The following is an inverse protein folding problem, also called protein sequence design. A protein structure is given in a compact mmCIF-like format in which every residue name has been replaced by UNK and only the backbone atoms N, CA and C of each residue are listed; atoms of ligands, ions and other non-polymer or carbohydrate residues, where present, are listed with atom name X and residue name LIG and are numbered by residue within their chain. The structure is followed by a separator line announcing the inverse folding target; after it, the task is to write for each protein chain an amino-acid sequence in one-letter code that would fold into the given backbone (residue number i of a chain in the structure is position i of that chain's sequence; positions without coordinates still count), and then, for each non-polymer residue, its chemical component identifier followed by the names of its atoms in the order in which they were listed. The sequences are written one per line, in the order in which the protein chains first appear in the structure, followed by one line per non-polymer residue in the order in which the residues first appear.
data_IF_736348878717
#
_entry.id   IF_736348878717
#
_cell.length_a   1.000
_cell.length_b   1.000
_cell.length_c   1.000
_cell.angle_alpha   90.00
_cell.angle_beta   90.00
_cell.angle_gamma   90.00
#
_symmetry.space_group_name_H-M   'P 1'
#
loop_
_entity.id
_entity.type
_entity.pdbx_description
1 polymer ?
#
# COMPACT_ATOMS: atom_id res chain seq x y z
N UNK A 1 4.71 33.85 -5.14
CA UNK A 1 4.07 33.30 -5.69
C UNK A 1 3.03 31.88 -4.22
N UNK A 2 1.81 32.42 -4.53
CA UNK A 2 0.90 31.65 -3.54
C UNK A 2 1.00 30.09 -4.08
N UNK A 3 1.21 29.26 -2.93
CA UNK A 3 1.62 27.74 -3.69
C UNK A 3 -0.01 27.54 -3.35
N UNK A 4 -0.57 26.53 -4.85
CA UNK A 4 -2.24 26.03 -4.82
C UNK A 4 -2.49 25.10 -3.72
N UNK A 5 -3.38 24.74 -3.63
CA UNK A 5 -4.15 23.98 -2.69
C UNK A 5 -3.36 22.12 -2.86
N UNK A 6 -2.94 21.96 -4.25
CA UNK A 6 -2.21 20.84 -4.05
C UNK A 6 -0.68 21.02 -3.72
N UNK A 7 0.10 22.09 -4.31
CA UNK A 7 1.32 22.15 -3.41
C UNK A 7 1.17 22.03 -1.90
N UNK A 8 0.82 22.55 -1.71
CA UNK A 8 0.57 22.75 0.09
C UNK A 8 0.42 21.32 0.33
N UNK A 9 -0.18 20.50 -0.14
CA UNK A 9 -0.83 19.21 0.06
C UNK A 9 0.21 18.33 -0.18
N UNK A 10 1.10 18.05 -1.07
CA UNK A 10 2.64 17.70 -1.59
C UNK A 10 3.57 17.70 -0.68
N UNK A 11 3.59 19.40 0.10
CA UNK A 11 4.39 19.82 0.90
C UNK A 11 3.99 19.13 2.33
N UNK A 12 2.93 19.23 2.21
CA UNK A 12 2.76 18.17 3.81
C UNK A 12 2.38 16.34 4.08
N UNK A 13 2.90 16.36 2.57
CA UNK A 13 2.99 14.71 2.69
C UNK A 13 4.65 14.83 2.71
N UNK A 14 5.26 15.43 2.13
CA UNK A 14 6.70 14.69 2.20
C UNK A 14 7.08 15.04 4.06
N UNK A 15 6.62 16.31 4.77
CA UNK A 15 6.94 16.70 5.90
C UNK A 15 6.49 15.62 7.28
N UNK A 16 5.39 14.53 6.70
CA UNK A 16 5.05 13.61 6.82
C UNK A 16 5.89 12.35 7.15
N UNK A 17 5.80 12.32 5.87
CA UNK A 17 6.65 10.74 5.38
C UNK A 17 8.06 10.47 5.58
N UNK A 18 8.66 11.82 5.82
CA UNK A 18 10.18 11.97 6.50
C UNK A 18 10.29 10.82 7.61
N UNK A 19 9.66 11.48 8.88
CA UNK A 19 10.36 11.08 9.79
C UNK A 19 9.61 9.36 10.21
N UNK A 20 8.86 8.78 8.81
CA UNK A 20 8.09 7.56 9.21
C UNK A 20 9.17 6.34 7.69
N UNK A 21 9.95 7.51 7.18
CA UNK A 21 11.08 6.46 6.04
C UNK A 21 12.26 6.41 7.37
N UNK A 22 13.11 7.84 8.42
CA UNK A 22 13.91 7.13 9.00
C UNK A 22 13.20 5.70 10.38
N UNK A 23 12.44 5.67 10.77
CA UNK A 23 11.83 4.70 11.43
C UNK A 23 11.86 3.22 10.48
N UNK A 24 11.34 3.59 9.07
CA UNK A 24 11.21 1.89 8.91
C UNK A 24 12.90 1.98 8.17
N UNK A 25 13.69 2.73 7.75
CA UNK A 25 15.03 2.17 7.86
C UNK A 25 15.79 1.44 9.01
N UNK A 26 15.73 2.28 10.48
CA UNK A 26 15.94 1.62 11.45
C UNK A 26 15.56 0.29 11.42
N UNK A 27 13.73 0.26 11.23
CA UNK A 27 13.77 -1.15 11.54
C UNK A 27 14.38 -2.28 10.65
N UNK A 28 14.50 -2.07 9.20
CA UNK A 28 14.78 -3.08 8.25
C UNK A 28 16.48 -3.54 8.46
N UNK A 29 17.03 -1.93 9.24
CA UNK A 29 18.32 -2.23 9.59
C UNK A 29 18.25 -3.87 10.70
N UNK A 30 17.46 -2.98 11.83
CA UNK A 30 17.44 -4.36 12.98
C UNK A 30 17.01 -6.02 12.56
N UNK A 31 16.11 -5.81 11.54
CA UNK A 31 15.14 -6.91 11.20
C UNK A 31 16.28 -8.10 10.47
N UNK A 32 17.15 -7.18 9.54
CA UNK A 32 17.89 -7.71 8.48
C UNK A 32 16.59 -8.26 7.12
N UNK A 33 17.45 -7.79 5.51
CA UNK A 33 17.46 -8.05 4.78
C UNK A 33 16.69 -8.98 4.09
N UNK A 34 17.02 -10.14 4.55
CA UNK A 34 17.04 -11.55 3.78
C UNK A 34 15.87 -12.07 4.92
N UNK A 35 14.90 -11.52 5.93
CA UNK A 35 14.01 -11.85 6.61
C UNK A 35 12.92 -11.59 7.10
N UNK A 36 12.89 -10.32 6.31
CA UNK A 36 11.98 -8.58 6.68
C UNK A 36 11.46 -8.56 5.65
N UNK A 37 11.06 -9.35 4.17
CA UNK A 37 10.13 -8.78 3.21
C UNK A 37 8.79 -8.02 3.50
N UNK A 38 8.00 -8.37 4.25
CA UNK A 38 7.17 -7.28 4.71
C UNK A 38 7.73 -5.97 5.24
N UNK A 39 8.58 -5.91 5.62
CA UNK A 39 9.35 -4.94 6.28
C UNK A 39 10.32 -3.95 5.44
N UNK A 40 10.77 -4.58 4.42
CA UNK A 40 11.81 -4.04 3.20
C UNK A 40 10.03 -2.84 2.09
N UNK A 41 9.11 -3.68 2.07
CA UNK A 41 8.06 -2.69 1.59
C UNK A 41 7.46 -1.84 1.93
N UNK A 42 7.28 -1.95 3.06
CA UNK A 42 7.13 -0.54 3.86
C UNK A 42 8.10 0.88 3.93
N UNK A 43 9.31 0.09 3.71
CA UNK A 43 10.14 0.96 3.53
C UNK A 43 10.47 1.58 2.15
N UNK A 44 9.84 0.49 1.00
CA UNK A 44 9.81 1.38 -0.45
C UNK A 44 8.66 2.32 -0.31
N UNK A 45 7.64 2.02 0.29
CA UNK A 45 6.27 2.90 0.32
C UNK A 45 6.36 3.66 0.89
N UNK A 46 7.51 4.62 2.06
CA UNK A 46 8.10 5.58 2.06
C UNK A 46 8.39 6.40 1.12
N UNK A 47 9.40 5.71 0.73
CA UNK A 47 10.27 5.97 -0.28
C UNK A 47 9.71 6.81 -1.53
N UNK A 48 9.10 5.67 -2.11
CA UNK A 48 7.57 6.12 -3.04
C UNK A 48 7.03 7.45 -2.80
N UNK A 49 6.57 7.63 -1.26
CA UNK A 49 5.78 8.41 -1.25
C UNK A 49 6.16 9.80 -0.87
N UNK A 50 7.19 10.12 -0.14
CA UNK A 50 8.74 11.11 -0.55
C UNK A 50 8.33 11.45 -1.73
N UNK A 51 8.70 10.54 -3.13
CA UNK A 51 9.55 10.85 -3.95
C UNK A 51 8.26 11.51 -4.96
N UNK A 52 7.30 11.00 -4.62
CA UNK A 52 5.95 11.15 -5.32
C UNK A 52 5.56 12.78 -4.91
N UNK A 53 5.85 13.28 -3.58
CA UNK A 53 5.52 14.49 -3.06
C UNK A 53 6.47 15.45 -4.04
N UNK A 54 7.74 15.08 -3.91
CA UNK A 54 8.91 15.93 -4.14
C UNK A 54 8.61 15.85 -5.93
N UNK A 55 8.40 15.07 -6.62
CA UNK A 55 8.11 15.36 -7.79
C UNK A 55 6.87 16.51 -8.44
N UNK A 56 5.71 16.54 -7.46
CA UNK A 56 4.72 17.19 -7.66
C UNK A 56 5.40 18.82 -7.40
N UNK A 57 5.80 18.85 -6.53
CA UNK A 57 6.19 19.92 -5.73
C UNK A 57 6.96 20.45 -6.95
N UNK A 58 7.75 19.84 -7.24
CA UNK A 58 9.00 20.36 -8.39
C UNK A 58 8.03 20.53 -9.53
N UNK A 59 7.16 20.01 -10.10
CA UNK A 59 6.33 19.88 -11.40
C UNK A 59 5.98 21.59 -10.84
N UNK A 60 5.05 22.06 -9.98
CA UNK A 60 4.56 23.61 -9.66
C UNK A 60 5.58 24.64 -9.75
N UNK A 61 7.08 24.38 -9.18
CA UNK A 61 8.21 25.37 -9.39
C UNK A 61 8.66 25.77 -10.61
N UNK A 62 8.70 24.79 -11.24
CA UNK A 62 9.42 24.64 -13.05
C UNK A 62 8.75 25.46 -14.17
N UNK A 63 9.13 26.36 -14.31
CA UNK A 63 8.41 27.72 -15.78
C UNK A 63 9.25 27.00 -16.75
N UNK A 64 8.86 26.79 -17.90
CA UNK A 64 8.13 26.13 -18.35
C UNK A 64 7.10 24.54 -18.19
N UNK A 65 6.08 24.24 -18.00
CA UNK A 65 5.29 23.21 -17.12
C UNK A 65 5.85 22.01 -18.20
N UNK A 66 6.57 21.21 -17.35
CA UNK A 66 7.08 19.36 -17.57
C UNK A 66 5.89 18.73 -17.78
N UNK A 67 5.33 18.26 -17.99
CA UNK A 67 3.73 17.46 -18.72
C UNK A 67 4.46 16.12 -17.72
N UNK A 68 5.80 15.44 -18.16
CA UNK A 68 6.20 14.31 -17.58
C UNK A 68 6.45 14.52 -16.01
N UNK A 69 6.63 15.10 -15.42
CA UNK A 69 6.47 15.50 -13.34
C UNK A 69 5.63 15.36 -13.21
N UNK A 70 4.58 16.21 -13.35
CA UNK A 70 3.13 15.66 -13.21
C UNK A 70 2.80 13.91 -13.35
N UNK A 71 2.97 13.50 -14.70
CA UNK A 71 2.87 12.43 -14.81
C UNK A 71 2.72 11.24 -14.09
N UNK A 72 4.60 11.78 -13.67
CA UNK A 72 5.57 10.79 -12.56
C UNK A 72 5.15 10.88 -11.56
N UNK A 73 4.59 12.14 -10.83
CA UNK A 73 4.11 12.19 -9.68
C UNK A 73 2.95 11.99 -9.26
N UNK A 74 1.52 11.84 -10.16
CA UNK A 74 0.40 11.02 -9.85
C UNK A 74 0.31 9.59 -10.11
N UNK A 75 1.71 9.43 -11.08
CA UNK A 75 1.65 7.51 -11.01
C UNK A 75 2.08 7.11 -9.62
N UNK A 76 3.24 7.84 -9.22
CA UNK A 76 3.87 7.57 -7.63
C UNK A 76 2.47 7.41 -6.81
N UNK A 77 1.93 8.77 -6.76
CA UNK A 77 0.78 8.64 -5.59
C UNK A 77 -0.64 7.63 -5.67
N UNK A 78 -0.53 7.11 -7.03
CA UNK A 78 -1.97 6.25 -7.50
C UNK A 78 -1.41 4.91 -6.96
N UNK A 79 0.27 4.68 -7.28
CA UNK A 79 0.61 3.15 -6.88
C UNK A 79 1.02 3.14 -5.76
N UNK A 80 0.73 4.08 -4.72
CA UNK A 80 1.22 3.79 -3.06
C UNK A 80 0.64 2.89 -2.56
N UNK A 81 -0.78 2.36 -3.16
CA UNK A 81 -1.55 0.94 -2.82
C UNK A 81 -0.63 -0.26 -3.16
N UNK A 82 -0.21 -0.11 -3.91
CA UNK A 82 0.61 -1.95 -4.41
C UNK A 82 1.62 -2.39 -3.35
N UNK A 83 2.44 -1.48 -3.06
CA UNK A 83 3.76 -1.73 -2.29
C UNK A 83 2.96 -2.19 -0.58
N UNK A 84 2.21 -1.23 -0.27
CA UNK A 84 0.96 -1.23 1.09
C UNK A 84 0.68 -2.60 1.35
N UNK A 85 -0.63 -3.17 0.51
CA UNK A 85 -1.02 -4.37 -0.08
C UNK A 85 0.10 -5.23 0.06
N UNK A 86 1.13 -5.16 -0.63
CA UNK A 86 2.27 -6.01 -0.89
C UNK A 86 2.70 -6.49 0.53
N UNK A 87 3.13 -4.90 1.54
CA UNK A 87 3.81 -5.30 2.75
C UNK A 87 2.98 -6.32 3.96
N UNK A 88 1.33 -5.55 3.36
CA UNK A 88 0.63 -6.79 4.50
C UNK A 88 0.70 -8.35 3.88
N UNK A 89 0.46 -8.85 2.45
CA UNK A 89 1.01 -9.59 2.53
C UNK A 89 2.05 -10.57 2.83
N UNK A 90 3.37 -9.57 2.74
CA UNK A 90 4.33 -9.97 3.45
C UNK A 90 4.57 -10.40 4.97
N UNK A 91 3.85 -9.28 5.62
CA UNK A 91 3.43 -9.07 6.86
C UNK A 91 2.99 -10.48 7.20
N UNK A 92 2.09 -11.04 6.42
CA UNK A 92 0.66 -12.56 6.93
C UNK A 92 1.73 -13.42 6.23
N UNK A 93 2.61 -13.56 5.50
CA UNK A 93 3.41 -14.47 4.87
C UNK A 93 4.48 -14.72 6.05
N UNK A 94 5.37 -13.71 7.04
CA UNK A 94 6.20 -14.29 7.69
C UNK A 94 5.77 -14.81 9.15
N UNK A 95 4.28 -14.60 9.17
CA UNK A 95 3.35 -15.52 10.09
C UNK A 95 3.42 -16.56 9.83
N UNK A 96 3.64 -16.79 8.62
CA UNK A 96 3.42 -18.67 8.16
C UNK A 96 4.43 -19.38 8.28
N UNK A 97 5.83 -18.89 8.23
CA UNK A 97 6.79 -19.59 8.43
C UNK A 97 7.18 -20.00 9.70
N UNK A 98 6.68 -20.58 10.40
CA UNK A 98 6.78 -21.51 11.50
C UNK A 98 7.80 -22.88 11.43
N UNK A 99 8.28 -23.61 12.02
CA UNK A 99 9.35 -24.69 11.47
C UNK A 99 8.03 -25.38 10.99
N UNK A 100 6.87 -25.88 10.97
CA UNK A 100 6.57 -26.80 10.72
C UNK A 100 5.74 -26.32 8.73
N UNK A 101 6.63 -25.10 8.79
CA UNK A 101 5.32 -24.45 6.86
C UNK A 101 6.06 -25.32 6.15
N UNK A 102 5.04 -25.93 5.85
CA UNK A 102 4.94 -27.24 4.45
C UNK A 102 5.63 -25.78 3.07
N UNK A 103 6.06 -26.08 2.39
CA UNK A 103 6.69 -25.60 1.28
C UNK A 103 5.47 -25.26 -0.03
N UNK A 104 4.56 -25.67 0.54
CA UNK A 104 3.03 -25.58 -0.34
C UNK A 104 2.26 -24.03 -0.84
N UNK A 105 2.53 -23.25 0.61
CA UNK A 105 2.51 -21.97 0.30
C UNK A 105 3.10 -20.99 0.02
N UNK A 106 4.26 -21.04 -0.30
CA UNK A 106 5.60 -20.44 -0.65
C UNK A 106 5.70 -19.90 -2.42
N UNK A 107 4.57 -21.11 -2.88
CA UNK A 107 4.15 -20.67 -4.72
C UNK A 107 3.35 -19.97 -4.19
N UNK A 108 2.56 -20.25 -3.44
CA UNK A 108 0.79 -18.59 -3.78
C UNK A 108 1.39 -17.34 -2.98
N UNK A 109 2.17 -17.40 -2.06
CA UNK A 109 2.71 -16.23 -1.72
C UNK A 109 3.28 -15.29 -2.72
N UNK A 110 4.44 -15.96 -3.66
CA UNK A 110 4.70 -15.81 -4.87
C UNK A 110 3.77 -14.97 -5.78
N UNK A 111 2.86 -15.87 -5.90
CA UNK A 111 2.03 -15.28 -7.25
C UNK A 111 1.12 -15.04 -7.11
N UNK A 112 0.66 -14.19 -5.45
CA UNK A 112 0.13 -13.06 -5.08
C UNK A 112 0.97 -11.84 -5.24
N UNK A 113 2.68 -11.87 -4.89
CA UNK A 113 3.14 -10.70 -5.53
C UNK A 113 3.40 -10.21 -6.47
N UNK A 114 3.20 -11.65 -7.53
CA UNK A 114 3.17 -11.06 -8.87
C UNK A 114 2.08 -10.46 -9.35
N UNK A 115 0.88 -10.88 -9.09
CA UNK A 115 -0.02 -10.33 -9.01
C UNK A 115 -0.79 -8.81 -8.72
N UNK A 116 0.37 -8.51 -7.59
CA UNK A 116 -0.07 -6.98 -7.16
C UNK A 116 1.29 -6.33 -7.95
N UNK A 117 1.93 -6.47 -8.82
CA UNK A 117 3.38 -6.17 -9.36
C UNK A 117 2.69 -5.56 -10.74
N UNK A 118 1.71 -6.79 -11.45
CA UNK A 118 1.53 -6.68 -12.60
C UNK A 118 0.52 -5.70 -12.36
N UNK A 119 -0.70 -5.50 -11.10
CA UNK A 119 -1.66 -4.34 -11.24
C UNK A 119 -1.21 -3.12 -10.93
N UNK A 120 0.24 -2.74 -10.25
CA UNK A 120 0.95 -1.91 -10.58
C UNK A 120 1.14 -1.44 -11.85
N UNK A 121 2.08 -2.13 -12.53
CA UNK A 121 2.42 -1.94 -14.07
C UNK A 121 1.19 -1.47 -14.99
N UNK A 122 -0.10 -2.10 -14.50
CA UNK A 122 -1.36 -1.69 -15.66
C UNK A 122 -1.68 -0.33 -15.38
N UNK A 123 -2.09 -0.07 -13.69
CA UNK A 123 -2.44 1.21 -13.66
C UNK A 123 -1.45 2.37 -14.39
N UNK A 124 0.27 2.08 -14.09
CA UNK A 124 0.80 2.96 -14.51
C UNK A 124 0.70 3.50 -15.79
N UNK A 125 0.36 2.27 -16.50
CA UNK A 125 0.58 2.54 -17.90
C UNK A 125 -0.79 2.87 -18.71
N UNK A 126 -1.89 2.68 -17.89
CA UNK A 126 -2.83 3.55 -17.85
C UNK A 126 -3.20 4.87 -17.41
N UNK A 127 -2.75 5.66 -16.72
CA UNK A 127 -2.23 6.76 -16.29
C UNK A 127 -1.46 7.71 -17.67
N UNK A 128 -0.55 6.88 -17.66
CA UNK A 128 0.37 7.43 -19.03
C UNK A 128 -0.34 7.73 -19.91
N UNK A 129 -1.22 7.07 -20.62
CA UNK A 129 -2.05 6.72 -21.86
C UNK A 129 -3.37 7.60 -21.89
N UNK A 130 -3.67 7.86 -20.98
CA UNK A 130 -4.80 9.07 -20.59
C UNK A 130 -3.87 10.57 -20.76
N UNK A 131 -2.81 10.51 -20.52
CA UNK A 131 -1.91 12.00 -20.53
C UNK A 131 -1.43 12.18 -21.77
N UNK A 132 -0.97 11.43 -22.93
CA UNK A 132 -0.64 11.28 -24.58
C UNK A 132 -1.99 11.32 -25.46
N UNK A 133 -2.84 11.18 -25.25
CA UNK A 133 -3.81 11.14 -26.16
C UNK A 133 -4.45 12.62 -26.55
N UNK A 134 -3.89 13.29 -27.85
CA UNK A 134 -4.37 13.74 -28.71
C UNK A 134 -4.64 13.36 -29.94
N UNK A 135 -4.88 12.13 -30.05
CA UNK A 135 -5.93 11.22 -30.94
C UNK A 135 -6.46 10.21 -30.67
N UNK A 136 -7.66 10.05 -30.73
CA UNK A 136 -8.49 8.77 -30.70
C UNK A 136 -8.76 7.39 -29.96
N UNK A 137 -7.21 7.04 -29.73
CA UNK A 137 -7.06 6.37 -28.52
C UNK A 137 -7.66 5.82 -27.12
N UNK A 138 -8.71 7.22 -26.54
CA UNK A 138 -8.58 7.39 -25.06
C UNK A 138 -9.66 6.17 -24.71
N UNK A 139 -10.25 5.39 -24.97
CA UNK A 139 -10.81 3.94 -24.59
C UNK A 139 -9.22 3.32 -23.68
N UNK A 140 -8.47 3.02 -24.40
CA UNK A 140 -7.48 2.07 -24.27
C UNK A 140 -6.49 2.57 -22.77
N UNK A 141 -6.20 3.41 -22.46
CA UNK A 141 -6.03 3.70 -21.28
C UNK A 141 -6.60 3.44 -19.71
N UNK A 142 -8.17 4.15 -20.04
CA UNK A 142 -8.50 4.02 -19.05
C UNK A 142 -9.24 2.34 -18.86
N UNK A 143 -9.24 1.52 -19.46
CA UNK A 143 -9.75 -0.21 -19.70
C UNK A 143 -8.30 -0.44 -18.84
N UNK A 144 -7.40 -0.31 -19.20
CA UNK A 144 -6.03 -0.42 -18.59
C UNK A 144 -6.17 -0.14 -17.05
N UNK A 145 -6.04 1.03 -16.48
CA UNK A 145 -6.40 1.64 -15.18
C UNK A 145 -7.47 0.85 -14.20
N UNK A 146 -8.98 0.75 -15.47
CA UNK A 146 -9.75 0.39 -14.16
C UNK A 146 -9.48 -0.61 -14.10
N UNK A 147 -9.01 -1.99 -15.13
CA UNK A 147 -8.15 -3.15 -14.50
C UNK A 147 -7.44 -3.79 -13.42
N UNK A 148 -6.17 -2.53 -13.53
CA UNK A 148 -5.43 -2.52 -12.58
C UNK A 148 -5.78 -2.52 -11.29
N UNK A 149 -7.05 -1.48 -10.99
CA UNK A 149 -7.70 -1.09 -9.71
C UNK A 149 -8.58 -2.08 -8.88
N UNK A 150 -9.06 -3.07 -10.30
CA UNK A 150 -9.90 -4.16 -10.07
C UNK A 150 -8.64 -5.78 -9.66
N UNK A 151 -7.65 -5.25 -10.18
CA UNK A 151 -6.53 -6.17 -9.48
C UNK A 151 -6.78 -5.85 -8.05
N UNK A 152 -6.42 -4.53 -7.89
CA UNK A 152 -5.71 -4.55 -6.63
C UNK A 152 -7.19 -4.88 -5.29
N UNK A 153 -8.30 -4.74 -5.62
CA UNK A 153 -10.05 -4.86 -4.76
C UNK A 153 -9.58 -6.67 -4.99
N UNK A 154 -9.33 -7.31 -5.73
CA UNK A 154 -9.18 -8.72 -6.05
C UNK A 154 -8.65 -9.38 -5.14
N UNK A 155 -6.82 -8.64 -5.01
CA UNK A 155 -5.78 -9.17 -4.13
C UNK A 155 -6.55 -8.78 -2.49
N UNK A 156 -6.76 -7.32 -2.13
CA UNK A 156 -7.48 -7.11 -1.24
C UNK A 156 -8.12 -7.77 -0.45
N UNK A 157 -9.87 -8.54 -1.16
CA UNK A 157 -10.46 -9.27 -0.86
C UNK A 157 -9.57 -10.85 -0.35
N UNK A 158 -8.67 -11.02 -1.22
CA UNK A 158 -7.77 -12.35 -1.21
C UNK A 158 -6.47 -12.02 0.32
N UNK A 159 -6.17 -10.90 0.53
CA UNK A 159 -5.73 -11.01 1.86
C UNK A 159 -6.45 -10.58 2.84
N UNK A 160 -7.79 -10.59 2.97
CA UNK A 160 -8.87 -10.31 3.83
C UNK A 160 -8.92 -12.26 4.10
N UNK A 161 -9.37 -12.56 3.01
CA UNK A 161 -9.40 -14.25 3.22
C UNK A 161 -8.59 -14.92 4.09
N UNK A 162 -7.17 -14.34 3.25
CA UNK A 162 -6.09 -15.38 4.25
C UNK A 162 -5.98 -15.11 6.07
N UNK A 163 -5.95 -13.11 5.91
CA UNK A 163 -6.52 -12.92 7.73
C UNK A 163 -6.97 -13.55 8.40
N UNK A 164 -8.58 -13.89 7.63
CA UNK A 164 -9.77 -14.24 8.48
C UNK A 164 -9.20 -16.22 8.41
N UNK A 165 -8.65 -16.98 7.42
CA UNK A 165 -7.89 -18.31 8.02
C UNK A 165 -7.12 -18.54 8.86
N UNK A 166 -6.00 -17.37 9.01
CA UNK A 166 -5.32 -16.99 10.13
C UNK A 166 -6.12 -17.01 11.53
N UNK A 167 -7.05 -16.23 11.45
CA UNK A 167 -7.40 -16.02 13.07
C UNK A 167 -8.06 -16.98 13.45
N UNK A 168 -8.44 -18.03 11.96
CA UNK A 168 -9.34 -19.62 12.75
C UNK A 168 -7.66 -20.56 13.66
N UNK A 169 -7.17 -20.26 13.06
CA UNK A 169 -5.48 -21.25 13.76
C UNK A 169 -4.49 -19.98 14.70
N UNK A 170 -5.46 -19.48 15.16
CA UNK A 170 -4.67 -18.54 15.99
C UNK A 170 -4.44 -19.01 17.39
N UNK A 171 -5.39 -20.44 17.55
CA UNK A 171 -4.77 -20.46 19.15
C UNK A 171 -3.51 -21.84 19.09
N UNK A 172 -3.03 -22.04 18.16
CA UNK A 172 -1.82 -22.80 17.34
C UNK A 172 -0.21 -21.85 17.52
N UNK A 173 -0.86 -20.55 17.45
CA UNK A 173 0.55 -19.89 17.27
C UNK A 173 1.29 -18.94 18.10
N UNK A 174 2.32 -18.49 17.93
CA UNK A 174 3.35 -18.10 19.38
C UNK A 174 2.90 -16.87 19.19
N UNK A 175 2.97 -16.09 20.48
CA UNK A 175 2.31 -14.93 21.29
C UNK A 175 2.77 -13.68 20.17
N UNK A 176 3.72 -13.74 20.03
CA UNK A 176 4.27 -12.23 19.47
C UNK A 176 3.88 -12.34 17.42
N UNK A 177 3.85 -13.49 17.04
CA UNK A 177 2.77 -13.35 15.63
C UNK A 177 1.62 -13.13 16.10
N UNK A 178 0.80 -13.58 17.00
CA UNK A 178 -0.68 -13.23 17.50
C UNK A 178 -0.61 -11.49 17.53
N UNK A 179 0.28 -11.05 18.19
CA UNK A 179 0.27 -9.20 18.04
C UNK A 179 0.42 -8.94 16.85
N UNK A 180 1.60 -9.50 15.49
CA UNK A 180 1.19 -9.06 14.47
C UNK A 180 -0.02 -9.45 13.93
N UNK A 181 -0.69 -10.19 14.00
CA UNK A 181 -2.05 -10.56 12.92
C UNK A 181 -2.81 -9.65 13.76
N UNK A 182 -3.40 -9.12 15.37
CA UNK A 182 -3.99 -7.98 15.56
C UNK A 182 -3.93 -6.85 15.31
N UNK A 183 -2.30 -6.45 14.67
CA UNK A 183 -2.06 -4.93 14.14
C UNK A 183 -2.61 -5.14 12.55
N UNK A 184 -2.37 -6.41 11.90
CA UNK A 184 -2.69 -6.30 10.61
C UNK A 184 -4.44 -6.06 10.43
N UNK A 185 -5.07 -6.75 11.27
CA UNK A 185 -6.42 -7.11 11.35
C UNK A 185 -7.05 -5.26 11.42
N UNK A 186 -6.55 -4.90 12.85
CA UNK A 186 -6.51 -3.04 12.67
C UNK A 186 -6.41 -2.84 11.88
N UNK A 187 -5.44 -2.81 10.63
CA UNK A 187 -5.57 -2.21 9.78
C UNK A 187 -6.24 -2.35 8.56
N UNK A 188 -6.61 -3.67 8.43
CA UNK A 188 -7.28 -3.69 7.19
C UNK A 188 -8.86 -2.91 6.48
N UNK A 189 -9.34 -2.59 7.88
CA UNK A 189 -10.51 -1.70 7.95
C UNK A 189 -9.83 -0.30 6.98
N UNK A 190 -8.63 0.34 7.39
CA UNK A 190 -8.49 1.42 6.71
C UNK A 190 -7.97 1.33 5.65
N UNK A 191 -7.51 -0.14 4.71
CA UNK A 191 -6.80 -0.05 3.86
C UNK A 191 -8.18 -0.94 3.00
N UNK A 192 -9.07 -1.05 3.69
CA UNK A 192 -10.45 -1.06 2.73
C UNK A 192 -11.12 0.63 2.28
N UNK A 193 -10.72 0.88 3.22
CA UNK A 193 -11.44 2.54 2.97
C UNK A 193 -10.81 2.99 1.61
N UNK A 194 -9.59 2.86 1.98
CA UNK A 194 -8.52 3.65 0.77
C UNK A 194 -8.68 2.76 -0.27
N UNK A 195 -8.61 1.24 -0.63
CA UNK A 195 -8.96 0.65 -1.92
C UNK A 195 -10.52 0.87 -2.38
N UNK A 196 -11.44 1.34 -1.44
CA UNK A 196 -12.54 1.90 -2.14
C UNK A 196 -12.73 3.16 -2.82
N UNK A 197 -12.01 4.00 -2.30
CA UNK A 197 -11.55 5.21 -2.62
C UNK A 197 -11.16 5.11 -4.41
N UNK A 198 -9.75 4.38 -4.57
CA UNK A 198 -9.22 4.02 -5.30
C UNK A 198 -10.06 3.24 -6.68
N UNK A 199 -10.80 2.43 -6.33
CA UNK A 199 -12.07 2.23 -7.11
C UNK A 199 -12.95 3.13 -7.46
N UNK A 200 -13.50 3.75 -6.77
CA UNK A 200 -14.17 4.92 -6.65
C UNK A 200 -13.49 6.18 -7.37
N UNK A 201 -12.61 6.83 -7.02
CA UNK A 201 -11.67 7.60 -7.99
C UNK A 201 -11.83 7.13 -9.43
N UNK A 202 -11.44 6.22 -9.83
CA UNK A 202 -10.97 5.20 -11.22
C UNK A 202 -12.21 5.20 -12.11
N UNK A 203 -13.33 5.34 -11.73
CA UNK A 203 -14.52 4.89 -11.93
C UNK A 203 -15.05 6.47 -11.87
N UNK A 204 -15.17 7.32 -11.24
CA UNK A 204 -15.45 8.38 -11.44
C UNK A 204 -14.63 9.90 -12.40
N UNK A 205 -13.48 9.00 -13.10
CA UNK A 205 -12.65 9.87 -13.97
C UNK A 205 -13.37 10.35 -15.62
N UNK A 206 -13.77 11.09 -15.28
CA UNK A 206 -14.31 11.84 -16.87
C UNK A 206 -13.33 12.37 -17.08
N UNK A 207 -12.52 12.02 -18.46
CA UNK A 207 -11.49 12.55 -19.05
C UNK A 207 -10.75 13.19 -18.82
N UNK A 208 -9.53 13.09 -18.53
CA UNK A 208 -8.52 14.29 -18.24
C UNK A 208 -7.59 14.44 -19.33
N UNK A 209 -8.21 15.88 -19.61
CA UNK A 209 -7.30 16.87 -20.78
C UNK A 209 -6.32 18.06 -20.03
N UNK A 210 -5.33 17.55 -20.20
CA UNK A 210 -4.13 18.41 -20.11
C UNK A 210 -4.03 19.59 -21.21
N UNK A 211 -5.33 20.02 -21.28
CA UNK A 211 -4.88 21.41 -21.97
C UNK A 211 -5.35 22.34 -21.31
N UNK A 212 -3.71 23.55 -21.10
CA UNK A 212 -3.73 24.80 -20.74
C UNK A 212 -4.53 25.91 -20.78
N UNK A 213 -6.56 25.44 -20.61
CA UNK A 213 -7.34 26.14 -20.50
C UNK A 213 -8.18 25.55 -19.56
N UNK A 214 -8.02 26.55 -18.68
CA UNK A 214 -9.54 26.18 -17.26
C UNK A 214 -10.93 26.18 -18.09
N UNK A 215 -10.76 25.18 -18.63
CA UNK A 215 -12.78 24.57 -18.86
C UNK A 215 -12.90 24.04 -18.09
N UNK A 216 -13.03 24.04 -16.84
CA UNK A 216 -14.34 23.10 -15.97
C UNK A 216 -15.59 22.42 -16.96
N UNK A 217 -15.25 21.21 -17.33
CA UNK A 217 -16.96 20.15 -17.29
C UNK A 217 -17.19 19.97 -16.37
N UNK A 218 -17.91 20.58 -15.78
CA UNK A 218 -18.42 19.83 -14.34
C UNK A 218 -19.71 18.81 -14.61
N UNK A 219 -18.99 17.52 -14.89
CA UNK A 219 -20.30 16.54 -14.90
C UNK A 219 -21.09 16.25 -13.53
N UNK A 220 -22.29 16.54 -13.64
CA UNK A 220 -23.34 16.50 -12.65
C UNK A 220 -24.17 15.47 -11.92
N UNK A 221 -22.75 14.48 -11.67
CA UNK A 221 -22.86 12.62 -11.02
C UNK A 221 -22.16 13.34 -9.91
N UNK A 222 -22.73 12.95 -8.32
CA UNK A 222 -22.37 13.00 -7.11
C UNK A 222 -20.96 12.15 -7.23
N UNK A 223 -20.45 11.51 -8.11
CA UNK A 223 -19.37 10.50 -7.95
C UNK A 223 -18.16 11.64 -8.46
N UNK A 224 -17.89 12.54 -8.80
CA UNK A 224 -16.89 13.85 -9.46
C UNK A 224 -16.35 13.60 -8.40
N UNK A 225 -17.34 13.99 -7.03
CA UNK A 225 -16.49 14.58 -5.95
C UNK A 225 -15.29 13.77 -5.41
N UNK A 226 -15.20 12.65 -5.44
CA UNK A 226 -14.17 11.34 -5.39
C UNK A 226 -13.29 11.23 -6.39
N UNK A 227 -13.12 12.13 -7.64
CA UNK A 227 -12.16 12.01 -8.62
C UNK A 227 -10.68 12.48 -7.94
N UNK A 228 -9.69 11.57 -8.04
CA UNK A 228 -8.02 12.01 -7.08
C UNK A 228 -7.80 13.46 -7.77
N UNK A 229 -7.91 14.08 -9.18
CA UNK A 229 -7.96 15.36 -9.63
C UNK A 229 -8.77 16.18 -9.70
N UNK A 230 -9.62 16.23 -9.45
CA UNK A 230 -10.46 17.27 -9.37
C UNK A 230 -11.73 17.16 -8.50
N UNK A 231 -11.69 16.42 -7.92
CA UNK A 231 -12.44 16.29 -6.37
C UNK A 231 -12.44 16.87 -5.12
N UNK A 232 -13.12 16.99 -4.05
CA UNK A 232 -13.20 17.71 -2.86
C UNK A 232 -11.57 17.16 -2.80
N UNK A 233 -10.71 18.18 -2.35
CA UNK A 233 -9.71 17.94 -1.59
C UNK A 233 -9.76 17.08 -0.02
N UNK A 234 -10.69 17.63 0.62
CA UNK A 234 -10.52 16.96 1.99
C UNK A 234 -11.24 15.21 1.89
N UNK A 235 -12.33 15.06 0.66
CA UNK A 235 -12.29 13.62 0.62
C UNK A 235 -10.96 12.73 0.62
N UNK A 236 -10.13 13.45 -0.20
CA UNK A 236 -8.59 12.95 -0.88
C UNK A 236 -8.01 12.46 0.58
N UNK A 237 -7.72 13.78 1.31
CA UNK A 237 -7.51 13.73 2.55
C UNK A 237 -7.56 12.56 3.68
N UNK A 238 -8.97 13.01 3.55
CA UNK A 238 -9.81 11.71 4.73
C UNK A 238 -9.52 10.57 4.08
N UNK A 239 -10.18 10.27 2.77
CA UNK A 239 -10.27 8.62 2.15
C UNK A 239 -8.58 8.30 2.02
N UNK A 240 -7.89 8.91 1.22
CA UNK A 240 -6.42 8.45 0.65
C UNK A 240 -5.48 8.50 1.54
N UNK A 241 -5.57 9.85 2.04
CA UNK A 241 -3.94 10.17 3.03
C UNK A 241 -4.17 10.01 4.53
N UNK A 242 -4.98 10.04 4.74
CA UNK A 242 -5.29 10.29 6.48
C UNK A 242 -5.44 8.54 6.53
N UNK A 243 -6.50 7.46 5.87
CA UNK A 243 -6.87 6.05 5.98
C UNK A 243 -5.44 5.62 5.93
N UNK A 244 -4.18 5.93 4.76
CA UNK A 244 -2.77 5.48 4.83
C UNK A 244 -1.61 5.87 5.39
N UNK A 245 -1.50 6.86 6.07
CA UNK A 245 -1.00 7.37 7.36
C UNK A 245 -1.75 6.13 8.63
N UNK A 246 -2.80 5.96 8.75
CA UNK A 246 -3.28 5.28 10.00
C UNK A 246 -2.40 3.76 9.72
N UNK A 247 -2.31 3.02 8.47
CA UNK A 247 -1.88 1.90 8.41
C UNK A 247 -0.16 1.78 8.76
N UNK A 248 0.27 3.27 7.96
CA UNK A 248 1.83 2.97 8.04
C UNK A 248 1.98 2.81 9.94
N UNK A 249 1.41 3.82 10.36
CA UNK A 249 1.02 4.40 11.94
C UNK A 249 1.07 2.77 12.79
N UNK A 250 0.16 1.99 11.91
CA UNK A 250 -0.32 0.51 13.08
C UNK A 250 1.55 0.01 12.40
N UNK A 251 1.45 0.07 11.54
CA UNK A 251 2.93 -1.24 11.08
C UNK A 251 3.95 -1.10 11.90
N UNK A 252 4.30 0.76 11.68
CA UNK A 252 5.52 1.08 12.29
C UNK A 252 5.41 0.55 13.85
N UNK A 253 4.21 0.73 14.58
CA UNK A 253 4.54 0.80 16.17
C UNK A 253 4.15 -0.96 16.09
N UNK A 254 3.67 -2.07 15.18
CA UNK A 254 3.94 -3.48 14.96
C UNK A 254 4.75 -3.32 15.14
N UNK A 255 5.83 -2.88 14.09
CA UNK A 255 7.32 -3.51 13.97
C UNK A 255 8.35 -3.10 15.28
N UNK A 256 7.83 -2.21 15.82
CA UNK A 256 8.68 -1.78 16.90
C UNK A 256 8.76 -2.12 18.10
N UNK A 257 7.03 -2.84 18.87
CA UNK A 257 6.73 -3.74 19.98
C UNK A 257 6.92 -5.50 19.56
N UNK A 258 7.73 -5.68 18.08
CA UNK A 258 7.59 -7.17 17.71
C UNK A 258 8.94 -7.26 18.02
N UNK A 259 9.50 -7.97 19.03
CA UNK A 259 10.72 -8.43 19.34
C UNK A 259 11.37 -9.56 18.38
N UNK A 260 10.77 -9.53 17.45
CA UNK A 260 10.81 -10.68 16.46
C UNK A 260 12.34 -11.88 16.21
N UNK A 261 13.59 -11.37 17.18
CA UNK A 261 14.67 -11.45 17.61
C UNK A 261 14.76 -12.71 18.74
N UNK A 262 13.89 -12.74 19.40
CA UNK A 262 13.53 -13.42 20.52
C UNK A 262 12.59 -14.64 20.33
N UNK A 263 11.90 -14.66 19.32
CA UNK A 263 11.16 -16.03 18.79
C UNK A 263 12.45 -17.25 18.74
N UNK A 264 13.63 -17.24 18.38
CA UNK A 264 14.33 -18.33 18.14
C UNK A 264 15.23 -18.24 19.49
N UNK A 265 15.43 -17.66 20.03
CA UNK A 265 15.89 -17.88 21.22
C UNK A 265 15.52 -18.58 22.48
N UNK A 266 13.92 -19.01 22.51
CA UNK A 266 13.84 -19.85 23.70
C UNK A 266 13.59 -21.03 22.67
N UNK A 267 14.31 -22.21 23.04
CA UNK A 267 14.36 -23.73 22.89
C UNK A 267 13.40 -24.00 24.10
N UNK A 268 13.28 -23.37 24.40
CA UNK A 268 12.57 -24.28 26.55
C UNK A 268 11.17 -24.10 25.80
N UNK A 269 10.17 -22.93 25.26
CA UNK A 269 8.80 -22.97 25.23
C UNK A 269 8.10 -24.19 24.40
N UNK A 270 8.64 -25.44 23.83
CA UNK A 270 8.01 -26.38 23.87
C UNK A 270 8.45 -27.41 24.56
N UNK A 271 9.05 -27.56 25.29
CA UNK A 271 9.05 -28.59 26.47
C UNK A 271 8.17 -28.73 27.33
N UNK A 272 7.32 -27.60 28.23
CA UNK A 272 6.12 -27.19 28.68
C UNK A 272 5.04 -27.82 28.56
N UNK A 273 5.48 -28.28 27.04
CA UNK A 273 3.37 -28.44 26.38
C UNK A 273 3.26 -29.83 26.45
N UNK A 274 3.99 -30.68 26.39
CA UNK A 274 4.03 -32.55 26.95
C UNK A 274 4.57 -32.98 28.32
N UNK A 275 3.66 -32.95 29.10
CA UNK A 275 4.07 -34.18 30.17
C UNK A 275 4.48 -35.32 29.89
N UNK A 276 5.69 -35.50 30.57
CA UNK A 276 6.23 -36.55 29.87
C UNK A 276 5.10 -37.67 30.65
N UNK A 277 4.32 -38.57 30.10
CA UNK A 277 3.93 -39.76 30.42
C UNK A 277 5.00 -40.99 30.14
N UNK A 278 5.55 -41.38 31.37
CA UNK A 278 6.56 -42.28 31.49
C UNK A 278 6.18 -44.15 31.15
N UNK A 279 6.63 -45.14 31.61
CA UNK A 279 8.07 -45.22 31.92
C UNK A 279 9.28 -45.65 31.38
N UNK A 280 10.39 -45.36 31.74
CA UNK A 280 11.24 -46.68 31.44
C UNK A 280 11.16 -47.94 31.73
N UNK A 281 11.78 -49.21 31.10
CA UNK A 281 11.57 -50.29 31.56
C UNK A 281 10.97 -51.06 32.77
#
# INVERSE_FOLDING_TARGET
MTLDSHGVLAAVTIAMYVPFLLVSLKIVSKYGMARGDGWVLLLVFCFIRVLGGALLVAAEEVTPVNTSLYIGGYALEASGLSPLLLCTLGLLHSIFQTPDGFPRYQRQFRLLQLLGMVALILTIIGISDETSSSSGSSSSGNTMRRAGVILFAALYIILVGICLHQWTQIRSVMRYRKQLLKAISVALPFLAIRTIYSILSTFSSSTFSVTSTSSTQANTSDLAKFNLFTGEWQIYLVMDMLMEYAVVIIYSVAALMLPLNNDYKSPDSYQDQYPLSGPQY
#
